data_IF_715420949250
#
_entry.id   IF_715420949250
#
_cell.length_a   1.000
_cell.length_b   1.000
_cell.length_c   1.000
_cell.angle_alpha   90.00
_cell.angle_beta   90.00
_cell.angle_gamma   90.00
#
_symmetry.space_group_name_H-M   'P 1'
#
loop_
_entity.id
_entity.type
_entity.pdbx_description
1 polymer ?
#
# COMPACT_ATOMS: atom_id res chain seq x y z
N UNK A 1 17.77 13.93 -0.86
CA UNK A 1 18.48 12.33 -1.40
C UNK A 1 16.63 11.64 -1.49
N UNK A 2 16.74 10.80 -2.65
CA UNK A 2 15.22 10.18 -2.83
C UNK A 2 15.29 8.70 -2.30
N UNK A 3 14.83 8.39 -1.03
CA UNK A 3 14.69 6.75 -0.87
C UNK A 3 13.58 6.41 -1.36
N UNK A 4 14.05 5.21 -2.26
CA UNK A 4 12.75 4.39 -2.73
C UNK A 4 12.58 2.83 -2.19
N UNK A 5 11.55 2.40 -2.14
CA UNK A 5 11.40 0.94 -1.77
C UNK A 5 11.42 1.23 0.57
N UNK A 6 12.00 -0.19 0.89
CA UNK A 6 12.22 0.11 2.84
C UNK A 6 11.21 -0.74 3.06
N UNK A 7 9.73 -0.41 2.66
CA UNK A 7 8.80 -0.92 3.21
C UNK A 7 9.46 -2.72 3.81
N UNK A 8 8.72 -3.11 4.76
CA UNK A 8 9.11 -4.47 5.04
C UNK A 8 8.23 -5.54 4.51
N UNK A 9 7.79 -5.77 3.59
CA UNK A 9 6.99 -6.51 2.82
C UNK A 9 6.55 -7.84 3.45
N UNK A 10 7.20 -8.58 4.11
CA UNK A 10 6.58 -9.74 4.99
C UNK A 10 5.68 -9.25 5.72
N UNK A 11 5.31 -8.00 6.39
CA UNK A 11 4.35 -7.68 7.57
C UNK A 11 3.24 -8.04 6.72
N UNK A 12 2.91 -7.70 5.36
CA UNK A 12 1.70 -8.24 4.40
C UNK A 12 1.57 -9.36 4.50
N UNK A 13 2.45 -10.42 4.84
CA UNK A 13 1.78 -11.68 5.09
C UNK A 13 1.34 -11.99 6.63
N UNK A 14 1.56 -11.23 6.94
CA UNK A 14 0.21 -11.19 8.73
C UNK A 14 -0.88 -10.79 8.89
N UNK A 15 -0.77 -9.47 9.87
CA UNK A 15 -2.22 -8.75 10.09
C UNK A 15 -2.45 -7.50 9.57
N UNK A 16 -3.73 -6.91 9.12
CA UNK A 16 -4.24 -5.79 8.85
C UNK A 16 -3.48 -4.90 10.13
N UNK A 17 -3.59 -4.85 11.26
CA UNK A 17 -2.93 -4.59 12.21
C UNK A 17 -1.70 -4.06 12.40
N UNK A 18 -1.08 -5.15 11.70
CA UNK A 18 0.51 -4.71 11.58
C UNK A 18 1.00 -4.02 10.49
N UNK A 19 0.28 -4.40 9.13
CA UNK A 19 0.49 -3.40 8.08
C UNK A 19 -0.03 -1.88 8.10
N UNK A 20 -1.39 -1.61 9.14
CA UNK A 20 -1.64 -0.46 9.32
C UNK A 20 -0.82 0.67 10.52
N UNK A 21 0.35 -0.27 11.52
CA UNK A 21 0.84 0.23 12.15
C UNK A 21 2.30 0.74 11.47
N UNK A 22 2.82 0.07 10.50
CA UNK A 22 3.94 -0.34 9.55
C UNK A 22 3.63 1.08 8.62
N UNK A 23 2.65 1.41 7.92
CA UNK A 23 2.05 2.61 7.00
C UNK A 23 2.24 3.77 8.16
N UNK A 24 1.57 3.78 9.38
CA UNK A 24 1.53 4.97 10.47
C UNK A 24 3.20 5.33 10.96
N UNK A 25 4.17 4.23 10.72
CA UNK A 25 5.27 4.29 11.60
C UNK A 25 5.71 4.94 10.21
N UNK A 26 5.78 4.86 9.41
CA UNK A 26 6.68 5.74 7.81
C UNK A 26 6.14 6.67 7.91
N UNK A 27 4.94 7.44 7.80
CA UNK A 27 4.21 8.57 7.73
C UNK A 27 5.30 9.50 8.04
N UNK A 28 6.00 10.32 9.09
CA UNK A 28 6.70 10.78 8.96
C UNK A 28 7.39 11.10 7.98
N UNK A 29 8.35 9.77 7.30
CA UNK A 29 9.29 10.09 6.41
C UNK A 29 8.36 10.45 5.05
N UNK A 30 7.11 9.82 4.71
CA UNK A 30 6.62 10.27 3.57
C UNK A 30 6.08 11.44 3.45
N UNK A 31 5.78 12.20 4.28
CA UNK A 31 5.81 13.83 5.25
C UNK A 31 6.91 14.92 4.82
N UNK A 32 7.82 14.61 4.98
CA UNK A 32 8.97 14.85 5.45
C UNK A 32 9.79 14.92 4.19
N UNK A 33 9.16 14.23 2.82
CA UNK A 33 9.41 14.14 1.33
C UNK A 33 10.67 13.45 1.12
N UNK A 34 10.89 12.63 0.14
CA UNK A 34 12.23 12.49 -0.31
C UNK A 34 12.17 10.76 0.00
N UNK A 35 10.59 10.43 0.51
CA UNK A 35 10.57 8.57 0.63
C UNK A 35 9.31 8.37 -0.49
N UNK A 36 9.09 7.61 -1.04
CA UNK A 36 8.82 6.51 -1.64
C UNK A 36 8.31 5.21 -1.14
N UNK A 37 7.61 4.60 0.03
CA UNK A 37 7.83 3.35 0.17
C UNK A 37 6.74 2.82 -0.02
N UNK A 38 7.08 1.13 -0.91
CA UNK A 38 6.40 0.01 -1.50
C UNK A 38 7.38 -1.35 -1.41
N UNK A 39 6.57 -2.20 -1.70
CA UNK A 39 7.09 -3.18 -1.67
C UNK A 39 8.38 -3.49 -3.17
N UNK A 40 9.80 -3.80 -1.94
CA UNK A 40 10.48 -3.75 -2.62
C UNK A 40 10.78 -5.34 -3.78
N UNK A 41 11.22 -4.94 -5.14
CA UNK A 41 11.47 -6.04 -6.06
C UNK A 41 9.81 -6.85 -6.12
N UNK A 42 9.48 -7.74 -5.93
CA UNK A 42 7.93 -8.65 -6.15
C UNK A 42 7.50 -8.78 -4.54
N UNK A 43 6.40 -9.07 -4.65
CA UNK A 43 4.96 -8.89 -3.91
C UNK A 43 5.30 -10.54 -3.78
N UNK A 44 5.96 -10.73 -1.99
CA UNK A 44 5.67 -12.42 -1.86
C UNK A 44 4.84 -13.27 -2.33
N UNK A 45 4.68 -13.84 -2.82
CA UNK A 45 3.61 -15.19 -3.63
C UNK A 45 2.50 -15.75 -2.27
N UNK A 46 2.88 -15.84 -1.48
CA UNK A 46 2.39 -16.08 0.05
C UNK A 46 1.64 -15.09 0.30
N UNK A 47 1.53 -13.73 0.32
CA UNK A 47 0.97 -12.62 0.79
C UNK A 47 -0.39 -12.76 0.43
N UNK A 48 -1.61 -13.02 1.46
CA UNK A 48 -3.07 -12.96 0.71
C UNK A 48 -3.30 -11.52 0.00
N UNK A 49 -4.16 -11.95 -1.03
CA UNK A 49 -4.63 -10.65 -2.00
C UNK A 49 -5.23 -9.75 -1.33
N UNK A 50 -6.34 -9.70 -0.08
CA UNK A 50 -6.80 -9.10 0.73
C UNK A 50 -5.79 -8.09 1.70
N UNK A 51 -4.43 -8.21 2.32
CA UNK A 51 -3.90 -7.68 2.86
C UNK A 51 -2.84 -6.75 2.24
N UNK A 52 -2.97 -7.38 0.69
CA UNK A 52 -2.18 -6.38 -0.21
C UNK A 52 -2.90 -5.44 -0.68
N UNK A 53 -4.31 -5.61 -1.05
CA UNK A 53 -5.57 -4.73 -0.93
C UNK A 53 -5.64 -3.73 0.08
N UNK A 54 -5.65 -4.39 1.28
CA UNK A 54 -5.73 -3.37 2.55
C UNK A 54 -4.80 -2.66 2.77
N UNK A 55 -3.14 -2.71 2.29
CA UNK A 55 -2.23 -2.06 2.77
C UNK A 55 -2.22 -0.66 1.36
N UNK A 56 -2.95 -1.21 0.19
CA UNK A 56 -3.12 -0.11 -0.79
C UNK A 56 -4.29 0.73 -0.61
N UNK A 57 -5.35 0.51 0.14
CA UNK A 57 -6.17 1.76 0.80
C UNK A 57 -5.47 2.13 1.72
N UNK A 58 -4.69 1.88 3.15
CA UNK A 58 -4.00 2.32 4.11
C UNK A 58 -3.60 3.45 3.55
N UNK A 59 -2.25 3.02 2.80
CA UNK A 59 -1.54 3.82 1.99
C UNK A 59 -1.79 5.23 1.72
N UNK A 60 -3.02 5.03 0.84
CA UNK A 60 -4.05 6.21 0.55
C UNK A 60 -4.54 6.71 0.95
N UNK A 61 -5.20 6.77 2.46
CA UNK A 61 -5.60 6.84 3.81
C UNK A 61 -4.47 7.41 4.12
N UNK A 62 -3.49 7.27 4.65
CA UNK A 62 -2.74 7.87 5.81
C UNK A 62 -1.59 8.72 4.62
N UNK A 63 -0.99 8.06 3.73
CA UNK A 63 0.54 8.94 3.04
C UNK A 63 -0.34 9.82 1.49
N UNK A 64 -1.32 9.75 1.00
CA UNK A 64 -1.63 10.58 0.21
C UNK A 64 -2.86 11.70 0.26
N UNK A 65 -3.43 11.79 1.82
CA UNK A 65 -4.18 12.85 2.36
C UNK A 65 -5.12 13.02 0.97
N UNK A 66 -6.03 13.87 1.17
CA UNK A 66 -6.83 14.17 0.23
C UNK A 66 -6.51 14.69 -1.41
N UNK A 67 -5.10 13.92 -1.60
CA UNK A 67 -5.14 13.94 -2.85
C UNK A 67 -5.40 12.63 -3.88
N UNK A 68 -6.29 13.55 -4.92
CA UNK A 68 -7.44 12.17 -5.53
C UNK A 68 -6.81 11.76 -7.11
N UNK A 69 -5.68 10.81 -6.41
CA UNK A 69 -5.21 10.08 -7.31
C UNK A 69 -6.51 9.20 -7.14
N UNK A 70 -6.78 8.79 -8.58
CA UNK A 70 -7.32 7.29 -8.43
C UNK A 70 -6.25 6.15 -9.39
N UNK A 71 -5.39 5.70 -8.70
CA UNK A 71 -4.20 4.58 -9.24
C UNK A 71 -5.38 3.59 -9.53
N UNK A 72 -6.00 3.24 -9.25
CA UNK A 72 -7.29 2.17 -9.91
C UNK A 72 -8.49 3.15 -10.58
N UNK A 73 -8.56 2.95 -11.64
CA UNK A 73 -10.19 3.76 -12.49
C UNK A 73 -10.94 2.37 -12.24
N UNK A 74 -11.95 2.72 -12.10
CA UNK A 74 -13.12 2.14 -11.48
C UNK A 74 -13.22 0.76 -12.30
N UNK A 75 -12.81 -0.40 -11.53
CA UNK A 75 -13.02 -1.44 -11.66
C UNK A 75 -14.60 -1.85 -12.33
N UNK A 76 -14.89 -1.87 -13.09
CA UNK A 76 -16.42 -1.97 -13.97
C UNK A 76 -16.60 -3.66 -13.35
N UNK A 77 -17.11 -3.80 -12.46
CA UNK A 77 -17.76 -5.10 -12.51
C UNK A 77 -18.38 -5.54 -13.87
N UNK A 78 -17.62 -6.16 -14.43
CA UNK A 78 -18.36 -6.88 -15.56
C UNK A 78 -19.21 -7.94 -15.19
N UNK A 79 -20.66 -7.41 -15.85
CA UNK A 79 -21.40 -8.95 -15.35
C UNK A 79 -20.93 -9.85 -15.84
N UNK A 80 -20.65 -11.17 -15.23
CA UNK A 80 -20.60 -12.34 -14.80
C UNK A 80 -21.92 -12.92 -15.76
N UNK A 81 -21.38 -13.24 -17.27
CA UNK A 81 -22.97 -13.75 -17.44
C UNK A 81 -23.36 -13.19 -18.60
N UNK A 82 -22.79 -13.17 -19.94
CA UNK A 82 -23.55 -13.38 -21.27
C UNK A 82 -23.31 -14.69 -21.95
#
# INVERSE_FOLDING_TARGET
MLIMGGFDKHILQGSQAAIEQEVRRLAPLVEEGGYIGFCDHRVPPDVPLENYLFFLKTIREVWAHEVNLRPMGCVKKGRLGD
#
